data_IF_908277169670
#
_entry.id   IF_908277169670
#
_cell.length_a   1.000
_cell.length_b   1.000
_cell.length_c   1.000
_cell.angle_alpha   90.00
_cell.angle_beta   90.00
_cell.angle_gamma   90.00
#
_symmetry.space_group_name_H-M   'P 1'
#
loop_
_entity.id
_entity.type
_entity.pdbx_description
1 polymer ?
#
# COMPACT_ATOMS: atom_id res chain seq x y z
N UNK A 1 -29.92 -28.25 -18.56
CA UNK A 1 -28.53 -27.21 -17.87
C UNK A 1 -27.90 -28.69 -17.14
N UNK A 2 -26.75 -29.15 -17.79
CA UNK A 2 -25.72 -30.27 -17.63
C UNK A 2 -25.42 -30.18 -16.27
N UNK A 3 -25.43 -31.79 -15.75
CA UNK A 3 -24.39 -31.32 -13.98
C UNK A 3 -23.33 -31.06 -14.63
N UNK A 4 -22.62 -31.32 -15.43
CA UNK A 4 -21.21 -30.87 -15.45
C UNK A 4 -21.15 -29.30 -15.76
N UNK A 5 -21.81 -28.78 -16.51
CA UNK A 5 -21.78 -26.93 -16.46
C UNK A 5 -21.68 -26.29 -15.12
N UNK A 6 -23.09 -26.58 -14.56
CA UNK A 6 -22.85 -26.34 -12.76
C UNK A 6 -21.13 -26.57 -12.10
N UNK A 7 -20.61 -27.65 -12.33
CA UNK A 7 -19.61 -28.35 -11.31
C UNK A 7 -18.02 -27.28 -11.91
N UNK A 8 -18.04 -26.98 -12.96
CA UNK A 8 -17.21 -26.40 -13.71
C UNK A 8 -17.14 -24.97 -13.38
N UNK A 9 -18.88 -24.21 -13.49
CA UNK A 9 -18.98 -22.92 -12.44
C UNK A 9 -18.94 -22.74 -10.55
N UNK A 10 -18.51 -24.19 -10.39
CA UNK A 10 -18.46 -24.43 -8.77
C UNK A 10 -17.12 -24.18 -8.40
N UNK A 11 -15.85 -24.67 -9.44
CA UNK A 11 -14.81 -24.76 -9.35
C UNK A 11 -13.66 -23.20 -9.66
N UNK A 12 -14.57 -22.37 -10.57
CA UNK A 12 -14.76 -21.29 -10.79
C UNK A 12 -14.36 -20.11 -9.70
N UNK A 13 -15.75 -20.40 -8.35
CA UNK A 13 -15.58 -19.70 -7.58
C UNK A 13 -14.39 -20.10 -6.15
N UNK A 14 -14.07 -20.87 -6.25
CA UNK A 14 -13.05 -21.62 -5.54
C UNK A 14 -11.52 -21.20 -5.11
N UNK A 15 -11.48 -19.64 -5.92
CA UNK A 15 -9.88 -19.03 -5.41
C UNK A 15 -9.15 -19.88 -4.41
N UNK A 16 -7.86 -20.47 -5.02
CA UNK A 16 -7.04 -21.35 -4.26
C UNK A 16 -7.05 -20.82 -2.93
N UNK A 17 -7.13 -21.87 -2.28
CA UNK A 17 -7.02 -20.76 -0.48
C UNK A 17 -5.45 -20.60 -0.02
N UNK A 18 -5.36 -19.56 0.52
CA UNK A 18 -4.00 -19.29 1.08
C UNK A 18 -3.42 -20.03 1.81
N UNK A 19 -3.69 -21.17 2.57
CA UNK A 19 -3.48 -21.69 3.40
C UNK A 19 -2.80 -23.44 2.40
N UNK A 20 -3.43 -23.55 1.10
CA UNK A 20 -2.66 -24.76 1.03
C UNK A 20 -2.20 -24.60 -0.79
N UNK A 21 -1.70 -22.99 -1.03
CA UNK A 21 -1.03 -22.44 -2.23
C UNK A 21 0.39 -22.47 -1.22
N UNK A 22 1.49 -23.20 -2.23
CA UNK A 22 2.58 -22.80 -1.66
C UNK A 22 3.15 -21.35 -1.69
N UNK A 23 3.49 -21.04 -0.47
CA UNK A 23 3.73 -19.50 -0.33
C UNK A 23 4.56 -18.82 -1.32
N UNK A 24 4.18 -17.59 -1.48
CA UNK A 24 4.41 -17.32 -2.58
C UNK A 24 6.04 -16.27 -2.78
N UNK A 25 6.75 -16.42 -3.66
CA UNK A 25 7.97 -15.97 -3.49
C UNK A 25 8.49 -14.84 -3.26
N UNK A 26 9.12 -14.58 -2.66
CA UNK A 26 9.44 -12.98 -2.63
C UNK A 26 9.49 -12.06 -4.19
N UNK A 27 9.47 -10.92 -3.49
CA UNK A 27 9.21 -10.57 -4.71
C UNK A 27 10.70 -9.57 -5.09
N UNK A 28 11.32 -9.36 -6.16
CA UNK A 28 12.73 -8.47 -6.04
C UNK A 28 12.64 -7.24 -5.47
N UNK A 29 13.81 -6.85 -5.18
CA UNK A 29 13.41 -5.15 -4.59
C UNK A 29 13.19 -4.26 -5.62
N UNK A 30 12.41 -3.23 -5.55
CA UNK A 30 12.32 -1.91 -6.14
C UNK A 30 12.88 -0.85 -5.60
N UNK A 31 12.91 0.25 -6.63
CA UNK A 31 13.52 1.44 -5.79
C UNK A 31 12.88 2.11 -4.65
N UNK A 32 11.42 1.61 -4.72
CA UNK A 32 10.78 2.17 -3.52
C UNK A 32 10.81 1.01 -2.52
N UNK A 33 11.67 0.20 -2.64
CA UNK A 33 12.41 -0.94 -1.38
C UNK A 33 13.64 0.04 -0.90
N UNK A 34 13.97 0.97 -1.35
CA UNK A 34 15.22 1.38 -1.08
C UNK A 34 14.93 1.88 0.24
N UNK A 35 16.02 1.61 1.15
CA UNK A 35 15.85 2.73 2.71
C UNK A 35 16.35 3.45 2.73
N UNK A 36 16.08 4.51 3.09
CA UNK A 36 16.65 5.87 3.30
C UNK A 36 17.27 6.18 4.48
N UNK A 37 18.93 6.82 3.60
CA UNK A 37 19.54 7.64 4.62
C UNK A 37 19.10 8.43 5.44
N UNK A 38 19.27 8.59 6.56
CA UNK A 38 18.97 9.80 7.62
C UNK A 38 20.04 10.31 7.86
N UNK A 39 20.91 9.88 7.60
CA UNK A 39 22.07 10.99 7.64
C UNK A 39 22.30 11.93 6.58
N UNK A 40 21.46 11.63 5.46
CA UNK A 40 21.69 12.33 3.82
C UNK A 40 21.04 13.93 4.12
N UNK A 41 21.86 15.26 4.27
CA UNK A 41 21.02 16.20 4.52
C UNK A 41 20.46 16.48 3.69
N UNK A 42 20.25 15.76 2.11
CA UNK A 42 18.97 16.12 0.96
C UNK A 42 18.04 15.96 1.32
N UNK A 43 17.63 15.08 2.64
CA UNK A 43 16.26 14.60 3.19
C UNK A 43 16.15 15.70 4.51
N UNK A 44 17.03 16.54 4.83
CA UNK A 44 16.70 17.13 5.79
C UNK A 44 16.30 18.55 5.18
N UNK A 45 15.62 18.63 4.08
CA UNK A 45 14.32 19.53 4.07
C UNK A 45 13.86 20.18 4.93
N UNK A 46 13.64 21.69 5.24
CA UNK A 46 12.90 22.43 6.37
C UNK A 46 11.39 22.26 5.84
N UNK A 47 10.55 21.45 6.77
CA UNK A 47 9.14 21.07 6.50
C UNK A 47 8.76 22.62 6.69
N UNK A 48 8.03 23.08 4.79
CA UNK A 48 7.12 24.16 5.07
C UNK A 48 5.81 24.21 5.95
N UNK A 49 6.35 24.64 6.90
CA UNK A 49 4.37 24.91 7.77
C UNK A 49 3.53 26.42 7.47
N UNK A 50 4.40 26.98 6.75
CA UNK A 50 3.43 28.27 6.30
C UNK A 50 2.04 28.08 6.02
N UNK A 51 1.22 26.98 5.77
CA UNK A 51 -0.12 27.14 6.24
C UNK A 51 -0.29 27.13 6.89
N UNK A 52 -0.15 25.82 8.14
CA UNK A 52 -0.43 25.32 9.33
C UNK A 52 -0.47 27.00 9.91
N UNK A 53 0.41 27.60 9.91
CA UNK A 53 0.84 28.77 10.89
C UNK A 53 -0.18 29.85 10.64
N UNK A 54 -1.08 29.80 9.32
CA UNK A 54 -1.94 31.12 8.46
C UNK A 54 -2.92 30.75 9.05
N UNK A 55 -3.37 28.90 9.34
CA UNK A 55 -4.97 28.50 9.69
C UNK A 55 -4.49 28.77 11.43
N UNK A 56 -4.22 28.38 12.17
CA UNK A 56 -3.60 28.94 13.22
C UNK A 56 -4.04 30.43 14.07
N UNK A 57 -3.21 31.28 12.61
CA UNK A 57 -3.22 32.51 13.36
C UNK A 57 -4.71 33.25 12.80
N UNK A 58 -5.56 32.18 12.05
CA UNK A 58 -7.02 32.89 11.89
C UNK A 58 -7.92 32.10 13.00
N UNK A 59 -7.85 31.03 13.49
CA UNK A 59 -8.44 30.53 14.14
C UNK A 59 -8.14 31.30 15.69
N UNK A 60 -7.17 32.13 16.04
CA UNK A 60 -7.10 33.54 16.98
C UNK A 60 -7.97 34.53 16.87
N UNK A 61 -8.36 35.04 15.77
CA UNK A 61 -9.07 36.03 15.58
C UNK A 61 -10.26 36.12 15.83
N UNK A 62 -10.85 34.83 16.11
CA UNK A 62 -12.03 34.68 16.36
C UNK A 62 -12.40 34.61 18.27
#
# INVERSE_FOLDING_TARGET
MTQHEAKEREEHMRGASPLTTPPARMREPSADDQEIDVSDPSHDLALDDSERLREDAETLKD
#
